data_IF_133101928147
#
_entry.id   IF_133101928147
#
_cell.length_a   1.000
_cell.length_b   1.000
_cell.length_c   1.000
_cell.angle_alpha   90.00
_cell.angle_beta   90.00
_cell.angle_gamma   90.00
#
_symmetry.space_group_name_H-M   'P 1'
#
loop_
_entity.id
_entity.type
_entity.pdbx_description
1 polymer ?
#
# COMPACT_ATOMS: atom_id res chain seq x y z
N UNK A 1 5.53 10.62 -5.39
CA UNK A 1 5.75 9.89 -4.79
C UNK A 1 5.64 8.23 -5.07
N UNK A 2 6.57 7.60 -4.62
CA UNK A 2 6.93 6.16 -5.59
C UNK A 2 7.26 5.26 -4.66
N UNK A 3 6.58 4.07 -4.84
CA UNK A 3 7.22 2.85 -3.74
C UNK A 3 7.12 1.87 -4.57
N UNK A 4 8.28 0.95 -4.41
CA UNK A 4 8.51 -0.16 -5.49
C UNK A 4 8.42 -1.62 -4.73
N UNK A 5 7.89 -2.75 -5.14
CA UNK A 5 8.23 -3.89 -4.46
C UNK A 5 7.68 -4.04 -2.45
N UNK A 6 6.75 -3.32 -2.20
CA UNK A 6 6.82 -3.35 -0.88
C UNK A 6 6.32 -4.43 0.01
N UNK A 7 6.74 -4.80 0.40
CA UNK A 7 6.09 -6.23 1.60
C UNK A 7 6.35 -5.60 3.26
N UNK A 8 4.79 -6.05 3.19
CA UNK A 8 4.88 -5.94 5.30
C UNK A 8 3.98 -6.89 5.52
N UNK A 9 4.69 -7.47 6.64
CA UNK A 9 3.99 -8.48 7.36
C UNK A 9 3.73 -7.91 8.89
N UNK A 10 2.67 -8.30 9.57
CA UNK A 10 1.76 -8.02 11.12
C UNK A 10 2.19 -9.95 11.37
N UNK A 11 3.00 -10.50 12.15
CA UNK A 11 3.24 -11.82 12.56
C UNK A 11 3.41 -12.85 11.32
N UNK A 12 2.33 -13.92 11.09
CA UNK A 12 2.35 -14.66 10.05
C UNK A 12 1.63 -14.17 8.87
N UNK A 13 0.41 -12.86 8.71
CA UNK A 13 -0.39 -12.95 7.83
C UNK A 13 0.64 -11.31 7.15
N UNK A 14 1.12 -11.37 5.86
CA UNK A 14 1.05 -10.77 5.08
C UNK A 14 -0.37 -9.40 5.06
N UNK A 15 0.55 -8.29 5.16
CA UNK A 15 -0.32 -6.76 4.85
C UNK A 15 -0.24 -6.47 3.98
N UNK A 16 1.00 -6.57 3.41
CA UNK A 16 1.57 -6.32 2.23
C UNK A 16 2.23 -7.00 0.87
N UNK A 17 1.64 -7.27 -0.05
CA UNK A 17 2.72 -8.15 -0.77
C UNK A 17 2.61 -7.99 -1.97
N UNK A 18 4.29 -7.05 -2.44
CA UNK A 18 5.04 -6.91 -3.33
C UNK A 18 4.19 -5.44 -3.92
N UNK A 19 3.70 -4.72 -2.88
CA UNK A 19 2.68 -3.11 -3.95
C UNK A 19 4.16 -2.10 -3.84
N UNK A 20 4.00 -2.13 -5.54
CA UNK A 20 4.44 -1.27 -6.62
C UNK A 20 3.33 0.42 -6.32
N UNK A 21 3.77 1.59 -6.23
CA UNK A 21 2.86 2.34 -6.22
C UNK A 21 3.15 3.82 -7.00
N UNK A 22 2.81 4.34 -7.59
CA UNK A 22 3.78 5.77 -7.99
C UNK A 22 2.24 6.65 -8.47
N UNK A 23 2.76 7.49 -7.45
CA UNK A 23 2.00 9.39 -7.18
C UNK A 23 2.40 9.90 -8.22
N UNK A 24 2.04 10.86 -9.05
CA UNK A 24 2.57 11.76 -9.75
C UNK A 24 2.61 12.73 -9.21
N UNK A 25 3.70 14.07 -9.22
CA UNK A 25 3.49 15.22 -8.66
C UNK A 25 1.87 16.33 -8.97
N UNK A 26 1.52 16.95 -8.20
CA UNK A 26 -0.12 17.22 -8.43
C UNK A 26 -0.71 16.22 -8.49
N UNK A 27 -0.97 15.23 -8.84
CA UNK A 27 -1.43 13.41 -8.61
C UNK A 27 -2.47 13.48 -7.33
N UNK A 28 -3.84 13.26 -7.46
CA UNK A 28 -4.52 13.19 -6.31
C UNK A 28 -5.23 12.10 -6.43
N UNK A 29 -5.29 10.44 -5.66
CA UNK A 29 -5.49 9.06 -5.97
C UNK A 29 -5.69 9.10 -4.39
N UNK A 30 -6.56 7.58 -4.74
CA UNK A 30 -7.69 7.40 -3.48
C UNK A 30 -7.59 5.95 -3.39
N UNK A 31 -6.92 4.83 -2.46
CA UNK A 31 -6.80 3.89 -2.02
C UNK A 31 -7.78 3.67 -1.45
N UNK A 32 -8.75 2.57 -2.24
CA UNK A 32 -10.42 2.17 -1.77
C UNK A 32 -9.66 0.69 -1.64
N UNK A 33 -11.16 0.11 -0.78
CA UNK A 33 -11.12 -1.81 -0.47
C UNK A 33 -11.51 -2.00 0.74
N UNK A 34 -12.33 -2.94 1.08
CA UNK A 34 -12.62 -3.41 1.93
C UNK A 34 -11.79 -3.47 3.37
N UNK A 35 -11.89 -3.77 4.69
CA UNK A 35 -11.28 -3.15 5.80
C UNK A 35 -10.56 -5.02 5.76
N UNK A 36 -9.37 -4.59 6.73
CA UNK A 36 -8.01 -5.22 6.67
C UNK A 36 -7.61 -5.71 5.27
N UNK A 37 -7.85 -4.91 3.98
CA UNK A 37 -6.62 -5.07 2.52
C UNK A 37 -5.56 -4.56 2.55
N UNK A 38 -5.07 -3.91 3.55
CA UNK A 38 -3.81 -3.53 3.49
C UNK A 38 -3.78 -1.75 3.59
N UNK A 39 -4.54 -1.42 3.04
CA UNK A 39 -4.74 0.02 3.15
C UNK A 39 -3.81 0.76 3.94
N UNK A 40 -4.60 0.90 4.79
CA UNK A 40 -3.66 1.90 6.38
C UNK A 40 -2.06 1.31 6.61
N UNK A 41 -1.62 0.03 6.14
CA UNK A 41 -0.04 -0.32 6.34
C UNK A 41 0.06 0.27 5.13
N UNK A 42 -0.45 0.65 3.84
CA UNK A 42 0.25 1.20 2.30
C UNK A 42 0.62 3.01 2.65
N UNK A 43 -0.37 3.50 3.19
CA UNK A 43 0.27 4.79 3.67
C UNK A 43 0.18 5.37 5.11
N UNK A 44 1.66 4.00 6.35
CA UNK A 44 1.88 4.21 6.93
C UNK A 44 3.20 3.36 7.20
#
# INVERSE_FOLDING_TARGET
MIFENVDKRYGGVAALEQLSLAVPEGGCFGLLGPNGAGKSTAVN
#
